data_IF_386270842162
#
_entry.id   IF_386270842162
#
_cell.length_a   1.000
_cell.length_b   1.000
_cell.length_c   1.000
_cell.angle_alpha   90.00
_cell.angle_beta   90.00
_cell.angle_gamma   90.00
#
_symmetry.space_group_name_H-M   'P 1'
#
loop_
_entity.id
_entity.type
_entity.pdbx_description
1 polymer ?
#
# COMPACT_ATOMS: atom_id res chain seq x y z
N UNK A 1 -9.22 4.60 11.75
CA UNK A 1 -7.65 4.31 11.49
C UNK A 1 -7.48 3.29 10.53
N UNK A 2 -6.47 3.23 9.75
CA UNK A 2 -5.68 1.93 9.13
C UNK A 2 -5.90 0.93 9.78
N UNK A 3 -5.82 0.49 10.77
CA UNK A 3 -6.68 -1.24 11.62
C UNK A 3 -7.58 -1.32 11.17
N UNK A 4 -8.61 -0.15 10.48
CA UNK A 4 -10.27 -0.91 10.45
C UNK A 4 -9.87 -1.12 8.87
N UNK A 5 -8.88 -0.92 8.41
CA UNK A 5 -8.88 -1.19 6.92
C UNK A 5 -9.18 -2.73 6.59
N UNK A 6 -9.77 -3.30 5.48
CA UNK A 6 -9.05 -4.97 5.11
C UNK A 6 -8.04 -4.85 4.32
N UNK A 7 -7.11 -5.86 4.34
CA UNK A 7 -5.93 -5.60 3.22
C UNK A 7 -6.74 -5.26 1.88
N UNK A 8 -7.82 -5.53 1.08
CA UNK A 8 -8.09 -5.56 -0.53
C UNK A 8 -8.45 -4.05 0.17
N UNK A 9 -9.03 -3.25 1.32
CA UNK A 9 -9.35 -1.87 1.11
C UNK A 9 -7.62 -0.86 0.94
N UNK A 10 -6.59 -1.62 1.91
CA UNK A 10 -5.24 -0.75 1.92
C UNK A 10 -4.82 -1.14 0.41
N UNK A 11 -4.77 -2.17 0.12
CA UNK A 11 -3.87 -2.90 -1.11
C UNK A 11 -4.62 -1.97 -2.47
N UNK A 12 -6.02 -1.65 -2.56
CA UNK A 12 -6.43 -0.29 -3.50
C UNK A 12 -6.04 0.67 -3.43
N UNK A 13 -6.33 1.35 -1.95
CA UNK A 13 -5.56 2.62 -1.71
C UNK A 13 -4.34 3.02 -2.07
N UNK A 14 -3.44 2.29 -2.06
CA UNK A 14 -1.69 2.05 -2.42
C UNK A 14 -1.74 2.21 -3.70
N UNK A 15 -2.21 0.61 -4.58
CA UNK A 15 -2.59 0.79 -6.03
C UNK A 15 -2.57 1.73 -6.54
N UNK A 16 -3.84 3.08 -6.22
CA UNK A 16 -4.65 4.13 -6.86
C UNK A 16 -3.32 5.28 -6.69
N UNK A 17 -2.91 5.31 -5.31
CA UNK A 17 -1.62 6.44 -5.20
C UNK A 17 -0.40 5.58 -6.05
N UNK A 18 0.04 4.63 -5.98
CA UNK A 18 1.30 3.48 -7.03
C UNK A 18 0.72 4.24 -8.44
N UNK A 19 -0.09 4.97 -8.88
CA UNK A 19 -0.69 4.98 -10.09
C UNK A 19 -1.60 3.93 -10.89
N UNK A 20 -1.96 3.05 -10.41
CA UNK A 20 -3.07 2.38 -10.89
C UNK A 20 -4.70 2.80 -11.14
N UNK A 21 -5.44 2.73 -11.86
CA UNK A 21 -6.04 2.69 -12.81
C UNK A 21 -7.02 2.49 -13.36
N UNK A 22 -8.30 2.32 -13.38
CA UNK A 22 -9.36 1.45 -14.08
C UNK A 22 -9.50 2.63 -15.18
N UNK A 23 -9.93 1.88 -16.42
CA UNK A 23 -10.45 2.21 -17.50
C UNK A 23 -12.06 1.99 -18.19
N UNK A 24 -12.97 2.47 -17.66
CA UNK A 24 -14.29 1.70 -18.18
C UNK A 24 -14.70 2.45 -19.59
N UNK A 25 -15.32 1.01 -19.85
CA UNK A 25 -15.67 1.53 -21.27
C UNK A 25 -17.33 1.15 -21.33
N UNK A 26 -17.69 0.30 -20.58
CA UNK A 26 -19.78 0.05 -20.89
C UNK A 26 -20.20 -0.79 -19.58
N UNK A 27 -20.84 -0.16 -19.17
CA UNK A 27 -21.81 -1.23 -18.37
C UNK A 27 -20.96 -1.33 -16.78
N UNK A 28 -20.33 -0.77 -16.33
CA UNK A 28 -19.13 -1.08 -15.59
C UNK A 28 -18.42 -2.88 -15.70
N UNK A 29 -17.80 -2.45 -16.63
CA UNK A 29 -16.59 -3.34 -17.43
C UNK A 29 -15.36 -1.99 -18.29
N UNK A 30 -14.37 -2.85 -17.57
CA UNK A 30 -13.40 -1.71 -17.47
C UNK A 30 -12.18 -2.59 -17.84
N UNK A 31 -11.03 -2.73 -17.80
CA UNK A 31 -9.32 -2.57 -17.65
C UNK A 31 -8.85 -1.38 -16.45
N UNK A 32 -8.12 -2.60 -15.88
CA UNK A 32 -7.17 -2.66 -15.05
C UNK A 32 -6.12 -2.45 -15.36
N UNK A 33 -5.15 -0.82 -15.60
CA UNK A 33 -3.92 -0.38 -15.87
C UNK A 33 -3.34 0.05 -15.10
N UNK A 34 -2.07 -0.61 -15.48
CA UNK A 34 -0.22 -0.50 -14.31
C UNK A 34 -0.20 1.12 -15.00
N UNK A 35 0.57 1.50 -14.05
CA UNK A 35 1.51 2.87 -14.14
C UNK A 35 2.05 3.28 -15.42
N UNK A 36 2.47 2.10 -16.31
CA UNK A 36 2.71 2.71 -17.36
C UNK A 36 2.30 2.33 -18.58
N UNK A 37 0.65 2.36 -18.40
CA UNK A 37 -0.30 2.36 -19.13
C UNK A 37 -0.92 1.03 -19.73
N UNK A 38 0.11 0.10 -19.32
CA UNK A 38 -0.42 -1.20 -20.11
C UNK A 38 -1.48 -1.82 -19.36
N UNK A 39 -2.21 -2.75 -19.87
CA UNK A 39 -3.11 -2.86 -19.35
C UNK A 39 -2.91 -4.61 -18.56
N UNK A 40 -3.29 -4.90 -17.77
CA UNK A 40 -2.63 -5.75 -16.32
C UNK A 40 -3.97 -6.55 -17.12
N UNK A 41 -5.07 -6.41 -16.73
CA UNK A 41 -6.18 -7.46 -16.80
C UNK A 41 -7.26 -6.71 -17.54
N UNK A 42 -8.42 -7.57 -18.79
CA UNK A 42 -9.55 -7.02 -19.23
C UNK A 42 -10.26 -7.76 -18.68
N UNK A 43 -11.13 -6.84 -18.27
CA UNK A 43 -12.61 -6.88 -17.48
C UNK A 43 -13.34 -8.06 -18.18
N UNK A 44 -13.47 -9.35 -17.90
CA UNK A 44 -14.86 -10.31 -17.94
C UNK A 44 -15.26 -10.31 -16.53
N UNK A 45 -15.25 -9.15 -15.66
CA UNK A 45 -15.54 -8.87 -14.04
C UNK A 45 -15.87 -7.70 -13.91
N UNK A 46 -17.12 -7.61 -12.45
CA UNK A 46 -17.11 -6.02 -11.95
C UNK A 46 -16.48 -5.02 -12.03
N UNK A 47 -16.21 -3.99 -12.21
CA UNK A 47 -14.74 -2.75 -11.79
C UNK A 47 -14.42 -3.42 -10.66
N UNK A 48 -15.22 -3.47 -9.78
CA UNK A 48 -14.58 -3.63 -8.41
C UNK A 48 -14.01 -4.47 -7.99
N UNK A 49 -13.79 -5.58 -8.88
CA UNK A 49 -13.18 -7.12 -8.74
C UNK A 49 -11.86 -6.70 -9.94
N UNK A 50 -12.02 -5.61 -10.08
CA UNK A 50 -10.58 -5.77 -11.28
C UNK A 50 -8.97 -5.10 -9.94
N UNK A 51 -10.19 -4.64 -8.90
CA UNK A 51 -8.88 -4.35 -8.17
C UNK A 51 -8.45 -5.47 -7.04
N UNK A 52 -8.89 -6.60 -7.10
CA UNK A 52 -8.35 -8.26 -6.76
C UNK A 52 -6.93 -8.25 -7.49
N UNK A 53 -6.70 -7.74 -8.87
CA UNK A 53 -5.42 -7.90 -9.75
C UNK A 53 -4.32 -6.89 -8.99
N UNK A 54 -4.32 -6.23 -8.38
CA UNK A 54 -3.20 -5.25 -8.16
C UNK A 54 -2.20 -5.63 -7.20
N UNK A 55 -0.90 -5.42 -6.97
CA UNK A 55 -0.31 -5.81 -6.58
C UNK A 55 -0.98 -5.90 -5.04
N UNK A 56 -0.40 -7.59 -4.23
CA UNK A 56 -0.75 -7.54 -2.53
C UNK A 56 0.12 -7.01 -1.73
N UNK A 57 0.24 -5.83 -1.82
CA UNK A 57 1.36 -4.74 -0.64
C UNK A 57 1.31 -5.09 0.49
N UNK A 58 -0.09 -5.87 1.34
CA UNK A 58 -0.73 -6.38 2.86
C UNK A 58 0.05 -7.84 2.92
N UNK A 59 0.41 -8.55 1.83
CA UNK A 59 1.14 -9.83 1.74
C UNK A 59 2.42 -10.37 1.36
N UNK A 60 2.24 -9.80 -0.09
CA UNK A 60 3.56 -9.97 -0.82
C UNK A 60 5.04 -9.27 -0.48
N UNK A 61 6.44 -9.48 0.06
CA UNK A 61 6.97 -8.65 0.74
C UNK A 61 7.67 -8.55 -0.19
N UNK A 62 7.79 -8.37 -1.88
CA UNK A 62 8.48 -7.64 -2.67
C UNK A 62 7.60 -6.08 -2.52
N UNK A 63 5.82 -6.37 -3.37
CA UNK A 63 5.27 -5.31 -3.41
C UNK A 63 5.47 -4.63 -2.40
N UNK A 64 5.32 -5.25 -1.24
CA UNK A 64 5.05 -4.36 0.19
C UNK A 64 6.49 -3.11 0.18
N UNK A 65 7.81 -3.35 -0.37
CA UNK A 65 9.04 -3.18 -0.64
C UNK A 65 8.67 -2.00 -1.16
N UNK A 66 8.35 -1.91 -2.74
CA UNK A 66 7.46 -1.09 -3.38
C UNK A 66 7.10 0.34 -2.89
N UNK A 67 5.88 0.02 -2.01
CA UNK A 67 5.06 1.15 -1.21
C UNK A 67 6.03 1.94 0.04
N UNK A 68 6.94 0.56 0.01
CA UNK A 68 7.94 1.47 1.46
C UNK A 68 8.86 2.45 0.84
N UNK A 69 9.02 1.98 -0.52
CA UNK A 69 9.93 3.10 -0.93
C UNK A 69 9.17 4.07 -0.96
N UNK A 70 8.52 3.99 -1.82
CA UNK A 70 7.12 5.54 -2.73
C UNK A 70 6.86 6.27 -1.08
N UNK A 71 6.70 5.64 0.40
CA UNK A 71 6.96 6.28 1.35
C UNK A 71 8.19 7.19 2.15
N UNK A 72 9.01 6.07 1.84
CA UNK A 72 10.05 7.13 2.54
C UNK A 72 10.96 7.88 1.26
N UNK A 73 10.51 7.84 0.12
CA UNK A 73 11.21 9.06 -0.52
C UNK A 73 10.02 10.15 -1.00
N UNK A 74 9.10 10.08 -0.44
CA UNK A 74 8.51 10.89 0.20
C UNK A 74 8.35 11.89 1.51
N UNK A 75 8.52 10.75 2.85
CA UNK A 75 9.12 11.24 4.08
C UNK A 75 9.32 10.67 4.58
N UNK A 76 10.84 9.93 4.78
CA UNK A 76 11.44 9.47 5.60
C UNK A 76 11.31 9.33 6.96
N UNK A 77 11.05 10.30 7.83
CA UNK A 77 11.00 10.74 9.16
C UNK A 77 9.73 10.01 9.81
N UNK A 78 8.86 10.84 8.78
CA UNK A 78 7.37 10.37 9.19
C UNK A 78 6.76 8.94 8.91
N UNK A 79 7.39 8.32 7.52
CA UNK A 79 7.33 6.68 7.63
C UNK A 79 8.04 6.28 8.60
N UNK A 80 9.01 6.59 8.92
CA UNK A 80 10.16 6.02 9.96
C UNK A 80 9.34 5.67 11.51
N UNK A 81 8.54 6.89 11.97
CA UNK A 81 7.59 6.94 13.00
C UNK A 81 6.25 6.35 13.07
N UNK A 82 6.07 6.33 11.74
CA UNK A 82 4.61 5.70 11.57
C UNK A 82 5.20 3.83 11.66
N UNK A 83 5.79 3.41 10.80
CA UNK A 83 6.39 1.99 11.06
C UNK A 83 6.65 1.65 12.50
N UNK A 84 6.63 2.68 13.48
CA UNK A 84 7.17 2.44 14.69
C UNK A 84 6.49 1.79 15.43
N UNK A 85 5.03 3.33 15.24
CA UNK A 85 3.63 3.20 16.33
C UNK A 85 3.10 2.11 15.19
N UNK A 86 3.08 1.51 14.35
CA UNK A 86 2.14 -0.21 13.86
C UNK A 86 3.03 -0.84 14.51
N UNK A 87 4.25 -1.30 14.39
CA UNK A 87 4.74 -1.93 15.44
C UNK A 87 4.61 -2.40 16.39
N UNK A 88 4.33 -1.62 17.31
CA UNK A 88 4.51 -1.46 18.78
C UNK A 88 3.10 -0.63 19.33
N UNK A 89 2.14 -0.33 18.30
CA UNK A 89 1.12 0.05 18.93
C UNK A 89 1.00 1.46 19.43
N UNK A 90 2.04 2.31 19.56
CA UNK A 90 2.61 3.45 20.41
C UNK A 90 4.23 4.15 20.14
N UNK A 91 4.59 5.27 19.99
CA UNK A 91 5.92 5.32 20.00
C UNK A 91 7.12 4.73 20.64
N UNK A 92 7.99 3.92 20.35
CA UNK A 92 8.85 3.13 21.56
C UNK A 92 10.14 3.95 20.91
N UNK A 93 10.98 4.37 22.00
CA UNK A 93 12.44 5.04 21.73
C UNK A 93 13.32 3.79 20.91
N UNK A 94 14.34 4.48 19.88
CA UNK A 94 14.88 4.26 18.63
C UNK A 94 16.20 3.45 19.24
N UNK A 95 15.99 2.11 19.76
CA UNK A 95 17.11 1.23 20.22
C UNK A 95 17.64 0.12 19.10
N UNK A 96 18.40 -0.60 18.91
CA UNK A 96 18.77 -1.75 17.70
C UNK A 96 17.83 -2.47 17.98
N UNK A 97 17.20 -2.96 19.04
CA UNK A 97 15.90 -4.02 19.22
C UNK A 97 14.82 -3.44 18.04
N UNK A 98 14.28 -1.58 18.49
CA UNK A 98 13.23 -1.81 17.71
C UNK A 98 13.89 -1.45 16.10
N UNK A 99 15.01 -0.89 15.91
CA UNK A 99 15.28 -0.78 14.43
C UNK A 99 15.71 -2.02 13.78
N UNK A 100 15.97 -3.62 14.73
CA UNK A 100 16.26 -4.31 14.17
C UNK A 100 14.26 -5.08 13.78
N UNK A 101 13.48 -4.91 14.53
CA UNK A 101 12.22 -5.45 14.24
C UNK A 101 11.63 -4.57 13.06
N UNK A 102 11.63 -3.25 13.00
CA UNK A 102 11.17 -2.06 12.07
C UNK A 102 12.27 -3.12 10.77
N UNK A 103 12.90 -3.16 11.03
CA UNK A 103 13.87 -3.72 9.50
C UNK A 103 13.30 -5.40 9.02
N UNK A 104 12.93 -6.23 10.01
CA UNK A 104 11.75 -7.19 9.67
C UNK A 104 10.50 -7.25 9.88
N UNK A 105 10.06 -6.27 9.64
CA UNK A 105 8.10 -5.62 9.36
C UNK A 105 8.00 -6.28 8.42
N UNK A 106 6.44 -6.78 8.86
CA UNK A 106 5.56 -7.99 7.89
C UNK A 106 5.08 -6.80 7.14
N UNK A 107 4.55 -7.35 5.64
CA UNK A 107 4.54 -6.62 4.24
C UNK A 107 3.11 -5.95 5.12
N UNK A 108 2.17 -6.60 5.47
CA UNK A 108 0.94 -5.85 6.34
C UNK A 108 1.59 -4.31 7.27
N UNK A 109 2.86 -4.18 8.03
CA UNK A 109 2.85 -3.42 8.39
C UNK A 109 3.77 -2.08 7.94
N UNK A 110 4.26 -2.83 6.82
CA UNK A 110 4.86 -1.97 5.47
C UNK A 110 4.02 -1.10 5.35
N UNK A 111 2.89 -1.62 4.31
CA UNK A 111 1.53 -0.95 3.93
C UNK A 111 1.12 -0.41 4.56
N UNK A 112 0.78 -0.21 6.06
CA UNK A 112 0.26 0.52 6.95
C UNK A 112 0.94 1.60 7.09
N UNK A 113 2.32 1.77 7.54
CA UNK A 113 3.06 2.78 7.58
C UNK A 113 3.07 3.44 5.94
N UNK A 114 3.31 2.93 5.20
CA UNK A 114 2.81 3.43 3.88
C UNK A 114 1.96 4.64 3.91
N UNK A 115 0.64 4.30 4.32
CA UNK A 115 -0.64 4.67 3.63
C UNK A 115 -0.30 5.88 4.87
N UNK A 116 0.07 5.66 5.66
CA UNK A 116 -0.34 6.60 7.11
C UNK A 116 0.76 7.47 6.62
N UNK A 117 1.62 8.04 6.17
CA UNK A 117 2.73 8.56 5.83
C UNK A 117 2.42 9.31 4.52
N UNK A 118 1.58 8.77 3.49
CA UNK A 118 1.30 9.34 2.09
C UNK A 118 -0.13 9.58 2.18
N UNK A 119 -1.16 9.32 2.95
CA UNK A 119 -2.07 9.98 3.36
C UNK A 119 -2.50 11.58 3.82
N UNK A 120 -1.37 11.88 4.75
CA UNK A 120 -0.97 12.93 5.14
C UNK A 120 -1.08 14.33 4.63
N UNK A 121 -1.01 13.74 3.03
CA UNK A 121 -0.81 14.96 2.10
C UNK A 121 -1.91 14.97 0.87
N UNK A 122 -3.40 14.09 1.56
CA UNK A 122 -4.40 14.74 0.61
C UNK A 122 -5.82 15.52 1.70
#
# INVERSE_FOLDING_TARGET
MVKDMTDQQLNRWLAEYMGYTISEYKNKWGWLMCPNGDNVHESLFPLDELWGFVPDYCTDPAASLEVQAAAVAENYEEYVYNLNGVIYKEYECMTFKVISAMLTATPRQRAEAAYMTLSIRE
#
